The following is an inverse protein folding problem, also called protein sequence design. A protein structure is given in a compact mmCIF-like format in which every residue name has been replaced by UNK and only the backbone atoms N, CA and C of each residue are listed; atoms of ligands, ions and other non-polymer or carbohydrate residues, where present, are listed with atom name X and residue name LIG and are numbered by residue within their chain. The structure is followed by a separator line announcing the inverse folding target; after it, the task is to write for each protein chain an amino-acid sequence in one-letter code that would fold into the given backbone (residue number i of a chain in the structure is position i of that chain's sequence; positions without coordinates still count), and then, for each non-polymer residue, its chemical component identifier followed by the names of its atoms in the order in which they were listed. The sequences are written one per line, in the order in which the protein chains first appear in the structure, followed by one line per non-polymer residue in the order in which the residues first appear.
data_IF_217445711312
#
_entry.id   IF_217445711312
#
_cell.length_a   1.000
_cell.length_b   1.000
_cell.length_c   1.000
_cell.angle_alpha   90.00
_cell.angle_beta   90.00
_cell.angle_gamma   90.00
#
_symmetry.space_group_name_H-M   'P 1'
#
loop_
_entity.id
_entity.type
_entity.pdbx_description
1 polymer ?
#
# COMPACT_ATOMS: atom_id res chain seq x y z
N UNK A 1 -15.91 -15.83 2.79
CA UNK A 1 -16.97 -14.68 2.76
C UNK A 1 -16.31 -14.05 3.77
N UNK A 2 -17.28 -12.93 4.24
CA UNK A 2 -16.47 -11.40 5.38
C UNK A 2 -18.07 -11.75 5.93
N UNK A 3 -17.74 -11.80 7.19
CA UNK A 3 -18.99 -10.87 8.20
C UNK A 3 -18.38 -9.89 9.11
N UNK A 4 -18.92 -8.88 9.00
CA UNK A 4 -18.92 -8.09 10.30
C UNK A 4 -19.69 -7.24 10.91
N UNK A 5 -19.43 -7.54 11.93
CA UNK A 5 -20.86 -6.93 13.09
C UNK A 5 -21.80 -8.31 13.08
N UNK A 6 -21.70 -9.17 12.27
CA UNK A 6 -22.89 -10.06 12.37
C UNK A 6 -23.62 -10.13 11.02
N UNK A 7 -23.33 -8.61 10.16
CA UNK A 7 -23.54 -8.55 8.52
C UNK A 7 -22.47 -9.00 7.45
N UNK A 8 -23.08 -9.93 6.61
CA UNK A 8 -22.53 -10.16 5.63
C UNK A 8 -21.80 -9.38 4.60
N UNK A 9 -20.50 -9.11 4.56
CA UNK A 9 -20.20 -8.06 3.78
C UNK A 9 -19.17 -8.71 2.45
N UNK A 10 -19.05 -9.84 2.45
CA UNK A 10 -18.26 -10.23 1.57
C UNK A 10 -18.82 -11.70 1.33
N UNK A 11 -19.19 -11.91 0.04
CA UNK A 11 -19.95 -12.99 -0.51
C UNK A 11 -19.31 -13.52 -1.77
N UNK A 12 -19.00 -15.09 -2.01
CA UNK A 12 -17.96 -15.37 -2.96
C UNK A 12 -17.35 -15.05 -3.99
N UNK A 13 -16.48 -14.67 -3.56
CA UNK A 13 -15.08 -13.45 -4.13
C UNK A 13 -14.19 -14.62 -4.73
N UNK A 14 -14.23 -14.90 -5.67
CA UNK A 14 -13.23 -15.48 -6.69
C UNK A 14 -12.24 -15.20 -7.45
N UNK A 15 -11.34 -15.00 -6.64
CA UNK A 15 -10.42 -13.92 -7.28
C UNK A 15 -8.65 -14.11 -7.65
N UNK A 16 -8.36 -14.20 -8.73
CA UNK A 16 -6.95 -15.05 -9.14
C UNK A 16 -6.15 -13.40 -9.94
N UNK A 17 -5.13 -12.96 -8.85
CA UNK A 17 -4.28 -12.13 -9.05
C UNK A 17 -2.86 -12.74 -9.77
N UNK A 18 -2.33 -12.46 -10.66
CA UNK A 18 -1.36 -12.81 -11.05
C UNK A 18 0.48 -12.59 -10.61
N UNK A 19 1.25 -12.91 -10.68
CA UNK A 19 2.22 -12.21 -9.92
C UNK A 19 2.70 -10.94 -11.15
N UNK A 20 3.04 -9.73 -10.31
CA UNK A 20 3.19 -8.79 -10.95
C UNK A 20 2.25 -7.98 -11.83
N UNK A 21 1.29 -8.33 -11.60
CA UNK A 21 0.23 -7.54 -12.02
C UNK A 21 -0.42 -6.47 -11.33
N UNK A 22 -0.68 -5.02 -11.60
CA UNK A 22 -1.50 -4.33 -10.95
C UNK A 22 -3.02 -4.28 -11.29
N UNK A 23 -3.80 -5.00 -9.77
CA UNK A 23 -4.80 -5.59 -10.45
C UNK A 23 -5.71 -3.99 -9.69
N UNK A 24 -6.83 -3.47 -9.69
CA UNK A 24 -7.85 -2.27 -9.80
C UNK A 24 -9.21 -2.63 -9.15
N UNK A 25 -9.39 -2.12 -7.78
CA UNK A 25 -10.73 -2.64 -7.75
C UNK A 25 -11.72 -1.63 -7.98
N UNK A 26 -12.15 -1.23 -8.60
CA UNK A 26 -13.48 -0.09 -8.75
C UNK A 26 -14.98 0.16 -8.27
N UNK A 27 -15.75 0.55 -7.70
CA UNK A 27 -16.97 0.65 -7.38
C UNK A 27 -17.68 1.98 -6.63
N UNK A 28 -18.34 1.72 -6.39
CA UNK A 28 -19.04 2.68 -5.71
C UNK A 28 -19.05 2.85 -4.12
N UNK A 29 -18.70 3.76 -3.10
CA UNK A 29 -18.83 3.49 -1.67
C UNK A 29 -19.35 2.45 -1.03
N UNK A 30 -18.57 1.88 -0.27
CA UNK A 30 -19.34 1.09 0.84
C UNK A 30 -19.62 -0.60 0.07
N UNK A 31 -19.53 -0.83 -1.10
CA UNK A 31 -19.46 -2.05 -1.61
C UNK A 31 -18.36 -3.31 -1.33
N UNK A 32 -17.45 -3.11 -0.01
CA UNK A 32 -16.61 -3.46 0.34
C UNK A 32 -15.47 -4.19 -0.38
N UNK A 33 -15.15 -2.90 -1.05
CA UNK A 33 -13.48 -3.27 -2.10
C UNK A 33 -12.27 -2.77 -0.60
N UNK A 34 -12.47 -1.91 0.17
CA UNK A 34 -11.66 -1.29 1.28
C UNK A 34 -11.74 -3.01 2.41
N UNK A 35 -12.75 -3.16 2.35
CA UNK A 35 -12.91 -4.35 3.23
C UNK A 35 -12.01 -6.03 3.25
N UNK A 36 -12.50 -6.08 1.72
CA UNK A 36 -11.47 -7.21 0.92
C UNK A 36 -10.07 -7.03 0.99
N UNK A 37 -9.51 -5.76 0.62
CA UNK A 37 -8.06 -5.13 1.09
C UNK A 37 -7.64 -5.36 2.35
N UNK A 38 -8.51 -5.07 3.28
CA UNK A 38 -8.19 -5.45 5.02
C UNK A 38 -8.47 -7.09 5.14
N UNK A 39 -8.49 -7.64 4.49
CA UNK A 39 -8.87 -9.01 4.90
C UNK A 39 -7.67 -9.82 4.12
N UNK A 40 -7.27 -9.49 2.75
CA UNK A 40 -5.73 -9.76 1.91
C UNK A 40 -4.81 -9.41 3.02
N UNK A 41 -4.87 -8.23 3.99
CA UNK A 41 -3.65 -7.66 4.35
C UNK A 41 -3.67 -8.50 5.78
N UNK A 42 -4.75 -9.39 6.10
CA UNK A 42 -5.05 -9.86 7.48
C UNK A 42 -5.67 -8.82 8.66
N UNK A 43 -6.40 -7.93 8.43
CA UNK A 43 -6.81 -6.36 9.09
C UNK A 43 -8.23 -7.41 9.68
N UNK A 44 -8.89 -8.06 8.55
CA UNK A 44 -10.34 -8.63 8.92
C UNK A 44 -10.01 -10.36 9.16
N UNK A 45 -10.69 -11.01 9.60
CA UNK A 45 -10.65 -12.32 9.19
C UNK A 45 -11.93 -12.42 8.40
N UNK A 46 -11.90 -13.83 7.93
CA UNK A 46 -12.69 -14.39 7.06
C UNK A 46 -13.57 -15.41 7.80
N UNK A 47 -14.61 -15.43 7.08
CA UNK A 47 -15.42 -16.47 7.91
C UNK A 47 -15.68 -17.70 6.78
N UNK A 48 -15.29 -18.08 5.69
CA UNK A 48 -15.11 -18.88 5.28
C UNK A 48 -13.94 -19.04 3.58
N UNK A 49 -13.68 -19.82 3.16
CA UNK A 49 -13.13 -19.74 2.07
C UNK A 49 -11.15 -19.57 2.19
N UNK A 50 -10.46 -19.86 1.32
CA UNK A 50 -8.84 -20.00 1.41
C UNK A 50 -8.34 -18.41 0.74
N UNK A 51 -7.51 -17.55 1.19
CA UNK A 51 -6.54 -16.57 0.80
C UNK A 51 -5.78 -17.30 0.84
N UNK A 52 -4.51 -17.43 -0.72
CA UNK A 52 -3.61 -17.70 -0.90
C UNK A 52 -2.65 -16.23 -1.51
N UNK A 53 -1.39 -16.22 -0.68
CA UNK A 53 -0.03 -15.59 -1.01
C UNK A 53 1.10 -15.91 -1.78
N UNK A 54 1.55 -16.12 -2.95
CA UNK A 54 2.66 -16.52 -3.56
C UNK A 54 2.84 -18.23 -3.09
N UNK A 55 1.34 -18.91 -3.18
CA UNK A 55 1.10 -20.25 -3.46
C UNK A 55 0.95 -20.63 -1.76
N UNK A 56 1.06 -19.89 -0.74
CA UNK A 56 1.23 -20.12 0.84
C UNK A 56 -0.50 -19.65 1.10
N UNK A 57 -1.10 -20.47 1.72
CA UNK A 57 -2.47 -20.25 2.39
C UNK A 57 -2.02 -19.45 3.63
N UNK A 58 -2.72 -18.48 3.68
CA UNK A 58 -2.07 -17.33 4.45
C UNK A 58 -3.43 -16.52 5.56
N UNK A 59 -4.40 -17.43 6.02
CA UNK A 59 -5.95 -17.47 6.64
C UNK A 59 -5.51 -16.61 7.82
N UNK A 60 -4.54 -17.61 8.59
CA UNK A 60 -4.03 -17.40 10.55
C UNK A 60 -2.67 -16.99 10.27
N UNK A 61 -2.63 -16.24 9.06
CA UNK A 61 -0.99 -15.40 9.19
C UNK A 61 -1.29 -14.39 9.18
N UNK A 62 -0.83 -13.48 10.55
CA UNK A 62 -0.61 -12.23 10.92
C UNK A 62 -0.33 -11.36 9.88
N UNK A 63 -0.66 -10.24 10.46
CA UNK A 63 -0.59 -9.01 9.25
C UNK A 63 0.87 -8.84 8.60
N UNK A 64 1.86 -9.08 9.74
CA UNK A 64 3.39 -8.78 9.69
C UNK A 64 4.36 -9.50 8.95
N UNK A 65 3.38 -10.91 9.36
CA UNK A 65 4.05 -12.24 8.03
C UNK A 65 3.52 -12.53 7.21
N UNK A 66 2.70 -11.25 6.73
CA UNK A 66 1.94 -11.86 5.21
C UNK A 66 2.79 -11.58 3.71
N UNK A 67 3.68 -10.52 3.92
CA UNK A 67 4.62 -10.28 2.60
C UNK A 67 4.08 -9.06 2.25
N UNK A 68 3.04 -8.44 2.86
CA UNK A 68 2.41 -7.56 2.28
C UNK A 68 2.93 -6.03 2.88
N UNK A 69 2.38 -4.86 1.89
CA UNK A 69 2.55 -3.87 2.80
C UNK A 69 1.22 -2.50 1.94
N UNK A 70 0.72 -2.65 2.94
CA UNK A 70 -0.67 -1.36 2.84
C UNK A 70 0.01 0.01 2.95
N UNK A 71 -0.73 1.10 2.18
CA UNK A 71 -0.53 2.09 1.83
C UNK A 71 -2.04 2.80 2.10
N UNK A 72 -2.73 3.09 3.52
CA UNK A 72 -3.49 4.00 3.50
C UNK A 72 -4.37 5.09 3.05
N UNK A 73 -5.60 5.68 2.82
CA UNK A 73 -5.87 7.02 2.63
C UNK A 73 -5.18 7.87 3.68
N UNK A 74 -5.22 7.90 4.79
CA UNK A 74 -4.26 9.27 5.43
C UNK A 74 -2.84 9.12 5.78
N UNK A 75 -2.18 8.56 4.57
CA UNK A 75 -0.77 8.43 5.07
C UNK A 75 0.04 7.33 5.94
N UNK A 76 -0.62 7.61 7.11
CA UNK A 76 -0.35 7.16 8.25
C UNK A 76 1.33 7.63 8.91
N UNK A 77 1.15 9.10 8.78
CA UNK A 77 2.90 9.22 8.59
C UNK A 77 2.84 9.82 10.09
N UNK A 78 4.47 9.55 10.65
CA UNK A 78 4.61 9.61 12.69
C UNK A 78 4.96 11.21 12.06
N UNK A 79 4.06 12.77 12.70
CA UNK A 79 4.33 13.91 12.15
C UNK A 79 5.64 14.18 12.92
N UNK A 80 6.13 13.40 13.97
CA UNK A 80 7.11 13.49 14.67
C UNK A 80 8.52 13.49 14.31
N UNK A 81 8.60 12.60 13.38
CA UNK A 81 9.61 12.04 12.85
C UNK A 81 9.85 12.60 11.26
N UNK A 82 11.53 12.56 11.43
CA UNK A 82 11.95 12.81 9.69
C UNK A 82 11.84 11.89 8.75
N UNK A 83 11.44 12.41 7.70
CA UNK A 83 11.12 11.52 6.67
C UNK A 83 11.92 10.32 6.21
N UNK A 84 13.23 10.69 6.41
CA UNK A 84 13.82 9.03 6.71
C UNK A 84 13.38 7.99 7.62
N UNK A 85 13.11 8.61 8.81
CA UNK A 85 12.86 7.85 10.37
C UNK A 85 11.55 7.19 9.83
N UNK A 86 10.44 7.94 9.60
CA UNK A 86 9.53 7.37 8.59
C UNK A 86 9.44 6.34 8.13
N UNK A 87 10.52 5.95 6.74
CA UNK A 87 10.78 5.17 6.05
C UNK A 87 11.57 4.04 6.84
N UNK A 88 12.78 4.21 7.51
CA UNK A 88 13.40 3.20 8.16
C UNK A 88 12.86 2.76 9.81
N UNK A 89 11.55 3.42 10.11
CA UNK A 89 11.22 2.97 11.11
C UNK A 89 10.65 1.30 11.07
N UNK A 90 10.10 0.70 10.34
CA UNK A 90 9.73 -0.71 10.06
C UNK A 90 10.70 -1.58 10.23
N UNK A 91 11.86 -1.10 9.47
CA UNK A 91 12.84 -2.37 9.44
C UNK A 91 13.85 -1.62 10.69
N UNK A 92 13.73 -0.73 11.54
CA UNK A 92 14.55 -0.54 12.80
C UNK A 92 13.91 -1.84 14.04
N UNK A 93 12.08 -1.44 13.35
CA UNK A 93 11.48 -2.79 14.30
C UNK A 93 11.55 -4.27 14.20
N UNK A 94 12.19 -4.28 12.73
CA UNK A 94 12.13 -5.92 12.46
C UNK A 94 13.98 -6.15 12.89
N UNK A 95 14.80 -5.34 13.40
CA UNK A 95 16.33 -4.94 13.72
C UNK A 95 17.36 -5.40 12.91
N UNK A 96 17.02 -4.87 11.76
CA UNK A 96 17.93 -5.00 10.39
C UNK A 96 19.30 -4.35 10.60
N UNK A 97 20.38 -4.66 10.34
CA UNK A 97 21.28 -4.05 10.40
C UNK A 97 21.19 -2.69 9.99
N UNK A 98 21.89 -1.27 10.23
CA UNK A 98 22.19 0.11 10.11
C UNK A 98 22.38 0.34 8.34
N UNK A 99 23.46 -0.48 8.01
CA UNK A 99 23.50 -0.54 6.61
C UNK A 99 22.95 -1.11 5.68
N UNK A 100 22.32 -1.37 5.83
CA UNK A 100 20.59 -2.52 5.56
C UNK A 100 19.79 -1.25 4.87
N UNK A 101 19.54 -0.84 6.35
CA UNK A 101 18.65 0.45 6.54
C UNK A 101 18.94 1.95 5.41
N UNK A 102 20.16 2.03 5.89
CA UNK A 102 20.30 2.97 5.26
C UNK A 102 20.17 2.85 3.84
N UNK A 103 20.66 1.96 3.23
CA UNK A 103 20.82 1.76 1.59
C UNK A 103 19.10 1.42 0.97
N UNK A 104 18.23 0.69 1.88
CA UNK A 104 17.15 0.28 1.65
C UNK A 104 16.05 2.27 1.93
N UNK A 105 16.74 2.81 2.61
CA UNK A 105 15.72 4.20 2.85
C UNK A 105 16.36 5.12 1.58
N UNK A 106 17.74 4.86 1.11
CA UNK A 106 18.22 5.94 -0.07
C UNK A 106 17.71 5.70 -1.35
N UNK A 107 17.50 3.90 -1.08
CA UNK A 107 17.06 3.54 -2.32
C UNK A 107 15.76 3.74 -2.63
N UNK A 108 14.69 3.88 -1.76
CA UNK A 108 13.28 4.02 -1.94
C UNK A 108 13.23 5.65 -2.22
N UNK A 109 14.17 6.01 -1.25
CA UNK A 109 13.76 7.71 -1.55
C UNK A 109 14.11 8.25 -3.12
N UNK A 110 15.31 7.39 -3.54
CA UNK A 110 16.08 8.29 -5.03
C UNK A 110 14.43 7.55 -6.21
N UNK A 111 13.77 6.27 -6.52
CA UNK A 111 12.92 5.85 -6.84
C UNK A 111 11.49 6.82 -6.81
N UNK A 112 11.59 7.14 -5.43
CA UNK A 112 10.15 8.18 -5.53
C UNK A 112 10.38 9.51 -5.58
N UNK A 113 11.58 9.90 -6.02
CA UNK A 113 12.32 11.59 -6.21
C UNK A 113 12.12 12.29 -5.07
N UNK A 114 12.32 12.00 -3.90
CA UNK A 114 11.90 12.73 -2.18
C UNK A 114 13.42 12.82 -1.35
N UNK A 115 14.57 12.11 -2.24
CA UNK A 115 15.98 11.94 -1.52
C UNK A 115 16.67 13.45 -1.47
N UNK A 116 15.82 14.36 -1.34
CA UNK A 116 16.23 16.35 -0.69
C UNK A 116 15.22 16.49 -0.01
N UNK A 117 14.78 15.39 0.50
CA UNK A 117 13.84 16.13 1.23
C UNK A 117 13.70 15.05 3.11
N UNK A 118 14.93 14.06 2.56
CA UNK A 118 14.79 13.33 4.38
C UNK A 118 14.90 13.94 4.96
N UNK A 119 15.85 15.01 5.60
CA UNK A 119 15.53 15.67 6.92
C UNK A 119 14.42 16.61 7.27
N UNK A 120 13.62 16.81 6.39
CA UNK A 120 12.06 17.29 6.79
C UNK A 120 11.20 16.62 7.44
N UNK A 121 10.07 17.39 7.83
CA UNK A 121 9.12 16.34 8.79
C UNK A 121 7.66 16.21 7.71
N UNK A 122 6.76 15.79 8.46
CA UNK A 122 5.59 15.11 7.41
C UNK A 122 4.71 16.81 7.04
N UNK A 123 4.74 17.41 7.90
CA UNK A 123 4.26 18.74 7.96
C UNK A 123 5.02 19.92 7.41
N UNK A 124 5.68 19.70 6.81
CA UNK A 124 6.85 20.55 5.75
C UNK A 124 6.36 20.59 4.10
N UNK A 125 5.51 18.99 4.18
CA UNK A 125 5.40 18.58 2.98
C UNK A 125 4.27 18.39 2.32
N UNK A 126 3.81 18.71 0.83
CA UNK A 126 3.00 19.19 0.32
C UNK A 126 2.39 17.82 0.23
N UNK A 127 0.52 17.33 -0.35
CA UNK A 127 -0.44 15.96 -0.38
C UNK A 127 0.69 14.92 -0.81
N UNK A 128 1.16 15.30 -2.20
CA UNK A 128 1.82 14.70 -2.65
C UNK A 128 3.27 13.69 -2.22
N UNK A 129 4.16 15.04 -1.75
CA UNK A 129 5.17 14.85 -0.80
C UNK A 129 4.86 13.94 0.03
N UNK A 130 3.86 13.94 0.77
CA UNK A 130 3.14 12.65 2.34
C UNK A 130 3.26 11.57 1.57
N UNK A 131 2.41 11.36 -0.08
CA UNK A 131 2.36 10.43 -0.04
C UNK A 131 3.07 9.69 -0.60
N UNK A 132 4.13 9.86 -1.43
CA UNK A 132 5.59 9.57 -1.96
C UNK A 132 6.25 8.95 -0.90
N UNK A 133 6.46 9.39 0.26
CA UNK A 133 6.86 8.81 2.41
C UNK A 133 6.10 7.81 2.26
N UNK A 134 4.28 7.85 2.56
CA UNK A 134 3.66 7.29 2.48
C UNK A 134 4.39 5.50 1.69
N UNK A 135 4.37 5.24 0.48
CA UNK A 135 4.82 4.35 -0.67
C UNK A 135 6.30 4.28 0.36
N UNK A 136 7.42 5.03 0.18
CA UNK A 136 8.17 4.55 0.77
C UNK A 136 8.62 3.90 1.63
N UNK A 137 7.63 4.09 2.56
CA UNK A 137 7.87 3.21 4.41
C UNK A 137 7.30 1.84 3.42
N UNK A 138 6.38 1.63 2.39
CA UNK A 138 6.16 0.33 1.84
C UNK A 138 7.40 -0.12 1.28
N UNK A 139 8.35 0.16 0.22
CA UNK A 139 9.45 0.27 -0.61
C UNK A 139 10.32 -0.83 0.34
N UNK A 140 10.40 0.06 1.19
CA UNK A 140 11.71 -0.51 1.88
C UNK A 140 11.57 -1.85 2.47
N UNK A 141 10.10 -2.14 2.70
CA UNK A 141 10.04 -3.54 3.26
C UNK A 141 10.43 -4.66 2.46
N UNK A 142 10.17 -4.30 0.87
CA UNK A 142 10.40 -5.44 -0.28
C UNK A 142 9.13 -5.90 -0.43
N UNK A 143 7.60 -5.82 -0.49
CA UNK A 143 6.68 -6.84 0.01
C UNK A 143 6.75 -7.22 -1.49
N UNK A 144 6.13 -8.53 -1.17
CA UNK A 144 5.30 -9.25 -2.61
C UNK A 144 4.31 -9.35 -3.03
N UNK A 145 3.53 -8.42 -2.28
CA UNK A 145 2.19 -7.46 -3.00
C UNK A 145 2.24 -5.85 -1.72
N UNK A 146 1.58 -5.27 -2.80
CA UNK A 146 1.70 -3.66 -2.23
C UNK A 146 -0.39 -3.66 -2.16
N UNK A 147 -0.91 -2.76 -1.20
CA UNK A 147 -1.90 -3.22 -1.23
C UNK A 147 -2.47 -1.37 -1.01
N UNK A 148 -3.07 -0.68 -1.82
CA UNK A 148 -3.65 0.58 -1.86
C UNK A 148 -5.07 1.41 -1.91
N UNK A 149 -5.60 1.49 -0.35
CA UNK A 149 -6.53 1.94 -0.27
C UNK A 149 -7.13 3.38 -0.49
N UNK A 150 -7.66 3.65 -1.30
CA UNK A 150 -7.88 4.89 -1.70
C UNK A 150 -6.66 6.05 -1.83
N UNK A 151 -5.36 5.80 -2.26
CA UNK A 151 -4.49 6.67 -2.01
C UNK A 151 -4.49 8.04 -2.51
N UNK A 152 -5.07 8.10 -3.62
CA UNK A 152 -5.32 9.91 -4.21
C UNK A 152 -6.75 10.40 -4.02
N UNK A 153 -7.43 9.89 -3.16
CA UNK A 153 -8.87 10.74 -2.79
C UNK A 153 -8.94 11.94 -2.44
N UNK A 154 -7.27 12.01 -1.41
CA UNK A 154 -7.21 13.37 -0.33
C UNK A 154 -6.36 14.29 -1.70
N UNK A 155 -6.45 14.21 -2.88
CA UNK A 155 -5.33 15.17 -3.56
C UNK A 155 -6.08 15.67 -4.13
N UNK A 156 -5.81 16.89 -4.88
CA UNK A 156 -6.72 17.90 -6.21
C UNK A 156 -6.08 17.09 -7.08
N UNK A 157 -7.70 18.05 -8.06
CA UNK A 157 -7.62 16.82 -9.37
C UNK A 157 -6.02 16.83 -10.19
N UNK A 158 -5.29 18.39 -10.21
CA UNK A 158 -3.82 17.97 -10.99
C UNK A 158 -3.00 17.14 -10.50
N UNK A 159 -2.72 17.64 -8.68
CA UNK A 159 -2.02 16.53 -8.73
C UNK A 159 -2.38 14.30 -8.68
N UNK A 160 -3.56 14.34 -8.94
CA UNK A 160 -3.80 13.19 -8.50
C UNK A 160 -3.61 12.94 -10.17
N UNK A 161 -4.24 13.42 -11.29
CA UNK A 161 -3.25 12.91 -12.38
C UNK A 161 -1.94 12.42 -12.61
N UNK A 162 -1.01 13.60 -12.06
CA UNK A 162 0.35 13.41 -11.85
C UNK A 162 0.69 12.10 -10.96
N UNK A 163 0.19 11.98 -10.07
CA UNK A 163 0.07 10.86 -9.04
C UNK A 163 -0.12 9.48 -9.92
N UNK A 164 -1.02 9.07 -10.81
CA UNK A 164 -1.77 7.81 -11.29
C UNK A 164 -0.04 8.13 -12.31
N UNK A 165 0.86 8.55 -13.20
CA UNK A 165 1.73 8.49 -13.86
C UNK A 165 3.10 7.96 -12.75
N UNK A 166 3.09 8.18 -11.61
CA UNK A 166 4.00 7.89 -10.84
C UNK A 166 3.71 6.25 -10.30
N UNK A 167 2.33 6.15 -10.33
CA UNK A 167 1.73 4.66 -9.76
C UNK A 167 2.45 4.01 -10.67
N UNK A 168 1.97 4.19 -12.26
CA UNK A 168 2.23 3.15 -13.56
C UNK A 168 3.81 3.13 -13.27
N UNK A 169 4.43 4.36 -13.17
CA UNK A 169 5.53 3.97 -13.70
C UNK A 169 6.22 3.37 -12.20
N UNK A 170 6.02 3.27 -11.01
CA UNK A 170 6.92 2.57 -10.12
C UNK A 170 6.49 1.02 -10.24
N UNK A 171 5.01 0.55 -10.98
CA UNK A 171 4.66 -0.71 -10.81
C UNK A 171 6.22 -1.29 -12.19
N UNK A 172 6.07 -0.38 -13.07
CA UNK A 172 7.29 -0.94 -14.11
C UNK A 172 8.72 -0.91 -13.66
N UNK A 173 8.89 0.14 -12.47
CA UNK A 173 10.31 -0.11 -11.85
C UNK A 173 10.17 -1.28 -10.85
N UNK A 174 9.37 -1.60 -10.17
CA UNK A 174 9.21 -2.81 -9.02
C UNK A 174 9.01 -3.83 -9.63
N UNK A 175 7.65 -3.90 -10.61
CA UNK A 175 7.32 -5.52 -11.42
C UNK A 175 6.70 -6.07 -10.03
N UNK A 176 6.06 -5.49 -9.07
CA UNK A 176 5.78 -6.45 -8.03
C UNK A 176 4.04 -6.18 -8.05
N UNK A 177 3.45 -6.89 -7.51
CA UNK A 177 1.99 -7.61 -7.35
C UNK A 177 1.52 -6.04 -6.63
N UNK A 178 0.58 -5.44 -7.47
CA UNK A 178 -0.08 -4.13 -6.75
C UNK A 178 -1.80 -4.39 -6.90
N UNK A 179 -2.22 -4.68 -5.74
CA UNK A 179 -3.74 -4.03 -5.88
C UNK A 179 -4.11 -2.82 -5.21
N UNK A 180 -5.41 -2.15 -6.09
CA UNK A 180 -5.35 -0.66 -5.93
C UNK A 180 -6.40 -0.46 -5.58
N UNK A 181 -7.93 0.13 -4.74
CA UNK A 181 -8.68 0.37 -4.57
C UNK A 181 -8.67 1.78 -5.24
N UNK A 182 -10.24 2.03 -5.98
CA UNK A 182 -10.64 3.39 -6.22
C UNK A 182 -12.28 3.44 -6.13
N UNK A 183 -12.95 4.44 -6.42
CA UNK A 183 -13.93 4.86 -6.41
C UNK A 183 -13.97 5.77 -7.78
N UNK A 184 -13.24 6.13 -8.34
CA UNK A 184 -12.91 6.81 -9.39
C UNK A 184 -12.46 5.73 -10.82
N UNK A 185 -13.37 5.99 -11.46
CA UNK A 185 -13.28 5.29 -12.98
C UNK A 185 -12.14 5.37 -13.78
N UNK A 186 -12.14 6.77 -13.45
CA UNK A 186 -11.23 7.40 -14.51
C UNK A 186 -9.15 6.83 -14.20
N UNK A 187 -9.33 7.08 -12.63
CA UNK A 187 -8.24 6.17 -12.24
C UNK A 187 -8.00 4.59 -12.58
N UNK A 188 -9.34 4.13 -12.13
CA UNK A 188 -9.09 2.65 -12.97
C UNK A 188 -8.86 2.43 -14.24
N UNK A 189 -9.24 3.29 -15.17
CA UNK A 189 -8.98 2.92 -17.02
C UNK A 189 -7.32 3.93 -17.33
N UNK A 190 -6.89 4.37 -16.12
CA UNK A 190 -5.29 5.13 -16.62
C UNK A 190 -4.27 5.04 -15.68
N UNK A 191 -4.60 3.67 -14.84
CA UNK A 191 -4.10 2.89 -14.22
C UNK A 191 -3.25 1.69 -15.02
#
# INVERSE_FOLDING_TARGET
GVRLAGVQVLRDINLDVRDGEFMVFVGPSGCGKSTLLRVIAGLEEITGGELSIGGRVVNEVPPAERGIAMVFQAYALYLHMYLYDNMAFGLRLANMPDSAIQSAGHNAAKILNIDHLLERKPKDLSGGQRQRVAIGRAIVRKPEVFLFDEPLSNLDAALRVRMRYEFAKLHDELKTTMIYVTHDQVEAMTL
#
